data_IF_127389263442
#
_entry.id   IF_127389263442
#
_cell.length_a   1.000
_cell.length_b   1.000
_cell.length_c   1.000
_cell.angle_alpha   90.00
_cell.angle_beta   90.00
_cell.angle_gamma   90.00
#
_symmetry.space_group_name_H-M   'P 1'
#
loop_
_entity.id
_entity.type
_entity.pdbx_description
1 polymer ?
#
# COMPACT_ATOMS: atom_id res chain seq x y z
N UNK A 1 -18.64 -6.54 -17.35
CA UNK A 1 -18.14 -7.20 -15.88
C UNK A 1 -19.40 -6.50 -15.30
N UNK A 2 -20.40 -7.03 -14.35
CA UNK A 2 -21.40 -6.00 -13.84
C UNK A 2 -20.63 -5.26 -12.37
N UNK A 3 -20.98 -4.31 -12.04
CA UNK A 3 -20.65 -3.61 -11.20
C UNK A 3 -20.23 -4.44 -9.81
N UNK A 4 -21.00 -5.53 -9.61
CA UNK A 4 -20.32 -6.10 -8.13
C UNK A 4 -19.50 -6.66 -8.58
N UNK A 5 -19.81 -7.99 -9.85
CA UNK A 5 -17.99 -8.08 -9.81
C UNK A 5 -16.87 -7.66 -9.78
N UNK A 6 -16.92 -6.43 -10.79
CA UNK A 6 -15.73 -5.77 -10.27
C UNK A 6 -15.24 -4.94 -8.87
N UNK A 7 -16.21 -4.78 -7.81
CA UNK A 7 -15.90 -4.74 -6.62
C UNK A 7 -15.29 -5.84 -6.06
N UNK A 8 -16.25 -6.64 -6.57
CA UNK A 8 -15.63 -8.51 -5.93
C UNK A 8 -14.29 -8.58 -5.81
N UNK A 9 -13.79 -8.57 -7.58
CA UNK A 9 -12.56 -9.15 -7.62
C UNK A 9 -11.17 -8.31 -7.59
N UNK A 10 -11.62 -6.51 -7.87
CA UNK A 10 -11.01 -5.67 -7.01
C UNK A 10 -10.37 -5.73 -5.52
N UNK A 11 -11.61 -6.08 -4.82
CA UNK A 11 -11.51 -5.79 -3.37
C UNK A 11 -10.82 -7.39 -2.62
N UNK A 12 -10.33 -8.32 -3.92
CA UNK A 12 -10.30 -10.12 -3.58
C UNK A 12 -8.94 -9.95 -3.80
N UNK A 13 -8.34 -9.08 -5.38
CA UNK A 13 -6.40 -8.74 -5.45
C UNK A 13 -6.33 -7.90 -4.35
N UNK A 14 -6.76 -6.70 -3.97
CA UNK A 14 -6.19 -5.40 -3.17
C UNK A 14 -6.20 -6.47 -1.75
N UNK A 15 -7.05 -7.12 -1.20
CA UNK A 15 -6.65 -8.13 0.14
C UNK A 15 -5.54 -8.87 0.02
N UNK A 16 -5.25 -9.75 -1.15
CA UNK A 16 -4.28 -10.32 -1.29
C UNK A 16 -2.98 -9.62 -1.40
N UNK A 17 -3.09 -8.72 -2.01
CA UNK A 17 -1.74 -7.53 -1.92
C UNK A 17 -1.34 -7.22 -0.36
N UNK A 18 -2.14 -6.54 0.36
CA UNK A 18 -2.30 -6.42 1.85
C UNK A 18 -1.70 -7.38 2.83
N UNK A 19 -2.11 -8.82 2.33
CA UNK A 19 -1.67 -9.57 3.31
C UNK A 19 -0.57 -10.17 2.95
N UNK A 20 0.19 -9.61 1.65
CA UNK A 20 1.54 -10.01 1.34
C UNK A 20 2.14 -9.14 1.86
N UNK A 21 1.91 -7.72 1.69
CA UNK A 21 2.51 -6.09 2.42
C UNK A 21 2.71 -6.68 3.93
N UNK A 22 1.67 -7.52 4.30
CA UNK A 22 1.59 -7.66 5.96
C UNK A 22 2.61 -8.35 6.17
N UNK A 23 2.33 -9.85 5.33
CA UNK A 23 3.47 -11.14 5.60
C UNK A 23 5.28 -10.47 5.29
N UNK A 24 5.23 -9.33 4.50
CA UNK A 24 6.45 -9.13 3.77
C UNK A 24 7.29 -7.97 4.98
N UNK A 25 6.10 -6.57 5.36
CA UNK A 25 6.74 -6.04 6.57
C UNK A 25 7.13 -6.55 7.49
N UNK A 26 5.93 -7.69 8.25
CA UNK A 26 5.99 -8.14 9.20
C UNK A 26 7.68 -8.96 9.31
N UNK A 27 7.90 -10.11 8.27
CA UNK A 27 9.18 -10.97 8.65
C UNK A 27 10.31 -10.13 8.57
N UNK A 28 10.47 -8.36 7.52
CA UNK A 28 11.49 -7.98 7.49
C UNK A 28 11.57 -6.93 8.90
N UNK A 29 10.39 -6.78 9.76
CA UNK A 29 10.69 -5.76 10.74
C UNK A 29 10.98 -6.21 11.88
N UNK A 30 10.34 -8.25 12.35
CA UNK A 30 10.62 -9.20 13.10
C UNK A 30 11.81 -9.86 13.08
N UNK A 31 12.91 -8.96 12.10
CA UNK A 31 14.38 -9.58 12.40
C UNK A 31 14.87 -10.83 11.60
N UNK A 32 14.05 -10.41 10.06
CA UNK A 32 14.20 -11.28 8.59
C UNK A 32 15.54 -10.50 8.18
N UNK A 33 15.92 -9.42 8.78
CA UNK A 33 17.61 -9.33 7.70
C UNK A 33 18.39 -9.77 8.68
N UNK A 34 18.24 -9.83 10.27
CA UNK A 34 19.21 -10.81 10.96
C UNK A 34 19.30 -11.91 10.78
N UNK A 35 17.84 -12.42 10.89
CA UNK A 35 17.95 -14.15 10.46
C UNK A 35 18.44 -14.21 8.72
N UNK A 36 18.42 -13.64 7.58
CA UNK A 36 18.83 -13.83 6.40
C UNK A 36 20.43 -13.25 6.13
N UNK A 37 21.21 -12.30 7.05
CA UNK A 37 22.54 -12.43 7.28
C UNK A 37 22.87 -13.70 7.89
N UNK A 38 22.46 -14.39 9.12
CA UNK A 38 23.31 -15.14 9.97
C UNK A 38 23.43 -16.44 8.72
N UNK A 39 22.64 -16.15 7.73
CA UNK A 39 22.92 -17.36 6.24
C UNK A 39 24.16 -16.78 4.99
N UNK A 40 25.05 -16.14 5.53
CA UNK A 40 25.65 -14.98 4.87
C UNK A 40 25.62 -14.45 3.31
N UNK A 41 23.58 -13.54 3.72
CA UNK A 41 23.57 -13.23 2.58
C UNK A 41 24.27 -11.70 3.28
N UNK A 42 24.64 -10.80 2.25
CA UNK A 42 25.45 -9.27 2.21
C UNK A 42 23.89 -8.87 2.35
N UNK A 43 24.17 -7.32 2.75
CA UNK A 43 22.90 -6.03 2.93
C UNK A 43 22.07 -5.52 1.55
N UNK A 44 23.72 -5.53 0.38
CA UNK A 44 23.17 -5.30 -0.92
C UNK A 44 22.16 -6.34 -1.57
N UNK A 45 22.46 -7.81 -1.35
CA UNK A 45 21.61 -8.83 -1.62
C UNK A 45 20.04 -9.28 -0.90
N UNK A 46 20.25 -8.66 0.69
CA UNK A 46 18.83 -8.19 1.09
C UNK A 46 18.14 -7.43 1.14
N UNK A 47 18.96 -6.72 0.31
CA UNK A 47 17.99 -5.15 0.19
C UNK A 47 17.42 -5.53 -1.29
N UNK A 48 17.60 -6.14 -2.29
CA UNK A 48 17.25 -6.85 -3.18
C UNK A 48 16.28 -7.74 -3.18
N UNK A 49 16.36 -8.95 -2.43
CA UNK A 49 14.81 -10.02 -1.77
C UNK A 49 14.00 -8.93 -1.15
N UNK A 50 14.32 -7.63 -0.31
CA UNK A 50 13.49 -6.93 0.33
C UNK A 50 12.55 -6.12 -0.77
N UNK A 51 13.14 -5.54 -1.92
CA UNK A 51 12.60 -5.23 -3.10
C UNK A 51 11.87 -5.86 -3.88
N UNK A 52 12.45 -7.24 -4.27
CA UNK A 52 11.73 -7.97 -4.77
C UNK A 52 10.57 -8.55 -4.50
N UNK A 53 10.50 -8.56 -2.73
CA UNK A 53 9.54 -9.13 -2.85
C UNK A 53 8.12 -8.12 -2.86
N UNK A 54 8.02 -6.66 -2.55
CA UNK A 54 7.22 -5.81 -3.31
C UNK A 54 7.11 -5.55 -4.46
N UNK A 55 7.23 -6.03 -5.50
CA UNK A 55 7.00 -5.81 -6.71
C UNK A 55 5.45 -7.08 -7.05
N UNK A 56 5.51 -8.26 -6.36
CA UNK A 56 4.39 -8.68 -6.84
C UNK A 56 3.36 -8.13 -6.34
N UNK A 57 3.38 -7.27 -5.11
CA UNK A 57 2.02 -6.39 -4.59
C UNK A 57 1.93 -5.62 -5.55
N UNK A 58 2.63 -4.50 -5.70
CA UNK A 58 2.64 -3.28 -6.76
C UNK A 58 2.09 -4.28 -7.84
N UNK A 59 1.93 -4.77 -8.44
CA UNK A 59 1.57 -5.61 -9.67
C UNK A 59 0.26 -6.31 -9.18
N UNK A 60 -0.42 -6.74 -8.47
CA UNK A 60 -1.71 -7.06 -7.25
C UNK A 60 -2.07 -5.83 -7.41
N UNK A 61 -1.80 -4.94 -6.69
CA UNK A 61 -2.48 -3.76 -6.00
C UNK A 61 -2.90 -3.14 -8.46
N UNK A 62 -2.12 -2.63 -8.98
CA UNK A 62 -2.16 -2.51 -10.67
C UNK A 62 -3.49 -2.87 -10.88
N UNK A 63 -3.37 -4.19 -10.60
CA UNK A 63 -4.63 -5.17 -11.39
C UNK A 63 -5.75 -4.90 -10.97
N UNK A 64 -5.64 -4.83 -8.93
CA UNK A 64 -7.25 -4.63 -8.08
C UNK A 64 -7.51 -2.96 -8.66
N UNK A 65 -6.56 -1.82 -8.97
CA UNK A 65 -7.61 -0.68 -9.23
C UNK A 65 -7.46 -0.55 -10.98
N UNK A 66 -6.79 -1.45 -12.23
CA UNK A 66 -7.13 -1.86 -12.90
C UNK A 66 -8.57 -2.53 -13.66
N UNK A 67 -9.09 -3.12 -12.62
CA UNK A 67 -10.49 -3.91 -12.67
C UNK A 67 -11.36 -2.59 -12.30
N UNK A 68 -11.03 -1.73 -11.16
CA UNK A 68 -11.59 -0.55 -10.77
C UNK A 68 -11.91 0.60 -12.55
N UNK A 69 -11.39 0.39 -13.23
CA UNK A 69 -11.26 1.20 -14.18
C UNK A 69 -12.74 1.15 -15.18
N UNK A 70 -12.98 0.08 -14.74
CA UNK A 70 -14.44 -0.66 -15.29
C UNK A 70 -16.01 -0.64 -14.93
N UNK A 71 -15.72 0.21 -13.86
CA UNK A 71 -16.55 0.75 -12.92
C UNK A 71 -16.74 2.44 -13.02
N UNK A 72 -17.74 2.73 -13.65
CA UNK A 72 -18.08 4.26 -14.27
C UNK A 72 -17.81 5.40 -12.68
N UNK A 73 -18.36 4.56 -11.72
CA UNK A 73 -18.03 5.74 -10.30
C UNK A 73 -16.71 5.34 -9.76
N UNK A 74 -16.38 4.36 -10.04
CA UNK A 74 -14.74 4.80 -9.40
C UNK A 74 -14.16 4.47 -10.37
N UNK A 75 -14.10 5.00 -11.23
CA UNK A 75 -13.03 5.14 -12.38
C UNK A 75 -12.15 6.23 -12.10
N UNK A 76 -12.07 7.24 -11.51
CA UNK A 76 -11.07 7.70 -11.24
C UNK A 76 -10.17 7.21 -10.06
N UNK A 77 -11.11 6.63 -8.96
CA UNK A 77 -10.29 5.89 -7.95
C UNK A 77 -9.44 5.09 -8.75
N UNK A 78 -9.50 4.43 -9.44
CA UNK A 78 -8.93 3.25 -10.13
C UNK A 78 -7.85 3.63 -10.78
N UNK A 79 -7.91 4.83 -11.45
CA UNK A 79 -7.26 5.77 -12.22
C UNK A 79 -5.81 5.82 -11.59
N UNK A 80 -6.18 6.88 -10.42
CA UNK A 80 -5.24 7.18 -9.58
C UNK A 80 -4.26 5.88 -9.06
N UNK A 81 -5.32 5.11 -8.74
CA UNK A 81 -4.25 3.93 -8.26
C UNK A 81 -3.55 3.08 -9.04
N UNK A 82 -4.19 2.88 -10.10
CA UNK A 82 -3.03 2.15 -11.30
C UNK A 82 -2.36 3.27 -11.36
N UNK A 83 -2.17 4.56 -11.98
CA UNK A 83 -0.84 5.13 -11.92
C UNK A 83 0.42 5.11 -10.91
N UNK A 84 -0.48 5.04 -9.56
CA UNK A 84 0.20 5.13 -8.20
C UNK A 84 0.92 3.44 -7.62
N UNK A 85 0.24 2.50 -8.48
CA UNK A 85 0.96 0.89 -8.47
C UNK A 85 2.15 1.33 -9.53
N UNK A 86 1.51 1.49 -10.53
CA UNK A 86 2.66 1.05 -11.63
C UNK A 86 4.36 2.14 -12.02
N UNK A 87 3.66 3.60 -11.23
CA UNK A 87 5.28 4.20 -10.42
C UNK A 87 6.03 3.76 -9.28
N UNK A 88 4.81 2.55 -8.55
CA UNK A 88 5.65 1.96 -7.48
C UNK A 88 6.42 0.48 -8.06
N UNK A 89 5.89 -0.01 -9.20
CA UNK A 89 6.22 -0.76 -9.94
C UNK A 89 7.60 -0.44 -10.53
N UNK A 90 7.66 0.62 -11.13
CA UNK A 90 9.00 0.72 -11.74
C UNK A 90 10.04 1.47 -10.71
N UNK A 91 9.65 1.95 -9.77
CA UNK A 91 10.58 1.98 -8.41
C UNK A 91 11.42 1.10 -8.19
N UNK A 92 10.28 0.35 -7.66
CA UNK A 92 10.81 -0.88 -7.14
C UNK A 92 12.09 -2.00 -8.25
N UNK A 93 11.16 -1.74 -9.24
CA UNK A 93 12.27 -2.54 -10.60
C UNK A 93 13.78 -2.17 -10.87
N UNK A 94 13.04 -1.00 -10.90
CA UNK A 94 14.83 -0.12 -10.76
C UNK A 94 15.65 0.13 -9.89
N UNK A 95 15.15 -0.08 -8.52
CA UNK A 95 15.90 -0.50 -7.41
C UNK A 95 16.61 -1.95 -7.42
N UNK A 96 16.02 -2.74 -8.16
CA UNK A 96 16.20 -4.05 -8.27
C UNK A 96 16.96 -4.49 -9.45
N UNK A 97 17.49 -3.51 -10.33
CA UNK A 97 18.62 -3.63 -11.20
C UNK A 97 19.78 -2.49 -11.06
N UNK A 98 19.97 -2.22 -10.00
CA UNK A 98 20.79 -1.70 -9.07
C UNK A 98 21.42 -0.12 -10.11
N UNK A 99 20.34 0.00 -10.25
CA UNK A 99 20.63 1.37 -11.25
C UNK A 99 21.12 2.54 -10.21
N UNK A 100 22.29 3.08 -10.15
CA UNK A 100 23.18 3.69 -9.40
C UNK A 100 22.46 5.73 -9.23
N UNK A 101 21.38 5.68 -9.87
CA UNK A 101 21.04 7.18 -10.10
C UNK A 101 19.72 6.92 -8.77
N UNK A 102 20.23 6.20 -7.85
CA UNK A 102 19.31 5.82 -6.72
C UNK A 102 20.09 6.63 -5.58
N UNK A 103 21.86 6.50 -5.32
CA UNK A 103 22.06 6.66 -4.57
C UNK A 103 22.71 7.94 -3.43
N UNK A 104 22.56 9.11 -4.18
CA UNK A 104 23.30 10.22 -3.30
C UNK A 104 21.80 11.20 -3.58
N UNK A 105 22.20 12.56 -4.17
CA UNK A 105 21.13 13.41 -4.40
C UNK A 105 19.44 12.64 -4.35
N UNK A 106 19.28 11.59 -5.17
CA UNK A 106 17.89 11.13 -5.64
C UNK A 106 17.31 9.90 -4.34
N UNK A 107 18.13 10.06 -3.34
CA UNK A 107 17.40 9.42 -2.02
C UNK A 107 16.30 10.39 -1.46
N UNK A 108 16.30 12.21 -1.52
CA UNK A 108 15.50 13.40 -1.23
C UNK A 108 14.52 13.31 -2.85
N UNK A 109 14.55 12.65 -3.80
CA UNK A 109 13.88 13.06 -4.71
C UNK A 109 12.63 11.45 -4.45
N UNK A 110 13.25 10.61 -4.17
CA UNK A 110 12.69 9.01 -3.73
C UNK A 110 11.70 9.47 -2.55
N UNK A 111 12.46 9.86 -1.61
CA UNK A 111 11.21 10.08 -0.55
C UNK A 111 10.24 10.76 -0.76
N UNK A 112 10.31 12.19 -1.48
CA UNK A 112 9.45 13.26 -2.51
C UNK A 112 8.39 12.58 -2.80
N UNK A 113 8.75 11.00 -3.91
CA UNK A 113 8.21 10.45 -4.68
C UNK A 113 7.40 9.18 -4.02
N UNK A 114 7.99 8.84 -2.76
CA UNK A 114 7.06 8.10 -2.09
C UNK A 114 5.96 8.49 -1.59
N UNK A 115 6.01 10.10 -0.98
CA UNK A 115 4.83 10.78 -0.23
C UNK A 115 3.84 10.97 -1.29
N UNK A 116 4.26 11.61 -2.53
CA UNK A 116 3.58 11.78 -3.24
C UNK A 116 2.54 10.58 -4.07
N UNK A 117 3.09 9.33 -4.10
CA UNK A 117 2.59 7.80 -4.27
C UNK A 117 1.49 7.40 -2.92
N UNK A 118 1.83 8.15 -1.67
CA UNK A 118 1.02 7.59 -0.25
C UNK A 118 -0.05 9.00 -0.59
N UNK A 119 -0.01 9.65 -1.08
CA UNK A 119 -0.83 10.77 -1.17
C UNK A 119 -2.17 10.42 -2.75
N UNK A 120 -1.44 10.03 -3.58
CA UNK A 120 -2.59 9.11 -4.68
C UNK A 120 -3.13 7.86 -3.94
N UNK A 121 -2.47 7.12 -3.43
CA UNK A 121 -3.26 5.86 -2.31
C UNK A 121 -4.69 6.07 -1.57
N UNK A 122 -3.75 7.57 -0.54
CA UNK A 122 -5.26 8.15 0.01
C UNK A 122 -6.14 8.46 -0.56
N UNK A 123 -5.84 9.37 -1.61
CA UNK A 123 -7.61 9.62 -2.56
C UNK A 123 -7.77 8.61 -3.13
N UNK A 124 -7.30 7.87 -3.73
CA UNK A 124 -7.88 6.77 -4.10
C UNK A 124 -8.71 6.01 -3.38
N UNK A 125 -8.75 5.71 -1.98
CA UNK A 125 -9.06 4.99 -1.10
C UNK A 125 -10.45 5.60 -0.73
N UNK A 126 -10.47 7.26 -0.41
CA UNK A 126 -11.13 8.34 -0.35
C UNK A 126 -12.30 8.16 -1.19
N UNK A 127 -12.20 8.07 -2.72
CA UNK A 127 -12.75 8.12 -4.44
C UNK A 127 -13.61 6.86 -4.01
N UNK A 128 -13.40 5.43 -3.43
CA UNK A 128 -13.71 4.80 -3.80
C UNK A 128 -15.19 4.88 -3.43
N UNK A 129 -15.69 4.43 -4.35
CA UNK A 129 -17.65 3.92 -3.83
C UNK A 129 -17.69 2.70 -3.79
N UNK A 130 -18.33 1.99 -2.64
CA UNK A 130 -18.44 0.22 -2.57
C UNK A 130 -19.67 0.21 -1.29
N UNK A 131 -19.93 -0.47 -1.37
CA UNK A 131 -20.91 -0.74 0.10
C UNK A 131 -20.70 -1.54 1.39
N UNK A 132 -19.68 -0.75 1.55
CA UNK A 132 -18.61 -1.18 3.16
C UNK A 132 -19.22 -0.46 3.88
N UNK A 133 -19.52 -0.85 5.34
CA UNK A 133 -20.10 -0.18 6.03
C UNK A 133 -19.45 1.34 6.23
N UNK A 134 -19.96 2.66 7.37
CA UNK A 134 -19.57 3.50 6.96
C UNK A 134 -18.17 3.44 8.29
N UNK A 135 -18.48 2.78 9.04
CA UNK A 135 -17.23 2.51 10.34
C UNK A 135 -16.08 1.93 9.76
N UNK A 136 -15.86 0.97 9.02
CA UNK A 136 -14.99 0.43 7.90
C UNK A 136 -14.47 1.29 7.14
N UNK A 137 -14.96 2.23 6.57
CA UNK A 137 -14.55 3.16 5.28
C UNK A 137 -13.92 4.35 6.35
N UNK A 138 -14.38 4.58 7.58
CA UNK A 138 -13.48 5.94 8.35
C UNK A 138 -12.03 4.99 8.62
N UNK A 139 -12.20 3.73 9.48
CA UNK A 139 -10.86 3.36 9.80
C UNK A 139 -9.71 2.79 8.42
N UNK A 140 -10.39 2.82 7.63
CA UNK A 140 -9.77 2.33 6.14
C UNK A 140 -9.15 3.66 5.77
N UNK A 141 -9.77 5.05 5.70
CA UNK A 141 -9.38 6.14 5.50
C UNK A 141 -8.69 6.92 6.45
N UNK A 142 -8.47 6.21 7.68
CA UNK A 142 -7.57 6.90 8.94
C UNK A 142 -6.12 5.80 8.54
N UNK A 143 -6.18 4.74 8.18
CA UNK A 143 -5.41 3.85 7.76
C UNK A 143 -4.28 4.05 6.96
N UNK A 144 -4.84 4.70 5.69
CA UNK A 144 -4.12 5.62 4.66
C UNK A 144 -3.87 6.47 5.30
N UNK A 145 -4.40 7.51 6.03
CA UNK A 145 -3.75 9.02 6.35
C UNK A 145 -2.72 8.40 7.62
N UNK A 146 -2.93 7.76 8.03
CA UNK A 146 -1.67 7.61 8.81
C UNK A 146 -0.37 7.11 7.98
N UNK A 147 -0.17 6.17 6.86
CA UNK A 147 0.61 6.03 5.64
C UNK A 147 1.06 7.66 5.36
N UNK A 148 0.15 8.55 5.14
CA UNK A 148 1.05 9.74 4.90
C UNK A 148 1.62 10.10 6.03
N UNK A 149 1.58 9.84 7.66
CA UNK A 149 2.20 10.65 8.45
C UNK A 149 3.40 9.83 8.94
N UNK A 150 3.43 8.79 8.39
CA UNK A 150 4.50 7.68 8.27
C UNK A 150 5.56 8.37 7.11
N UNK A 151 5.09 8.33 6.15
CA UNK A 151 5.88 9.19 4.66
C UNK A 151 6.49 10.48 5.48
N UNK A 152 5.52 10.83 5.93
CA UNK A 152 6.14 12.88 5.94
C UNK A 152 7.22 12.55 7.71
N UNK A 153 6.92 11.76 8.26
CA UNK A 153 8.31 11.36 9.29
C UNK A 153 9.38 11.23 9.04
N UNK A 154 9.68 10.26 7.57
CA UNK A 154 10.74 9.65 7.12
C UNK A 154 11.26 10.73 6.37
N UNK A 155 10.44 11.55 6.00
CA UNK A 155 11.04 12.38 4.73
C UNK A 155 11.32 14.06 5.83
N UNK A 156 10.86 14.26 6.91
CA UNK A 156 11.60 14.59 8.35
C UNK A 156 12.97 14.47 8.67
N UNK A 157 12.74 13.25 8.88
CA UNK A 157 14.24 12.64 9.18
C UNK A 157 15.27 12.95 8.17
N UNK A 158 14.95 12.64 6.84
CA UNK A 158 16.52 12.95 5.46
C UNK A 158 16.47 14.09 5.56
N UNK A 159 15.36 15.40 5.80
CA UNK A 159 15.98 16.59 5.87
C UNK A 159 17.02 17.29 6.70
N UNK A 160 16.27 16.69 7.63
CA UNK A 160 17.28 17.31 9.19
C UNK A 160 18.60 16.27 8.63
N UNK A 161 18.45 15.02 8.31
CA UNK A 161 20.06 14.75 8.54
C UNK A 161 20.99 15.27 7.58
N UNK A 162 20.08 15.90 6.40
CA UNK A 162 20.92 16.74 5.71
C UNK A 162 21.28 18.01 5.81
N UNK A 163 20.44 18.84 6.02
CA UNK A 163 20.34 20.41 7.21
C UNK A 163 21.43 20.65 8.13
N UNK A 164 21.57 19.42 8.93
CA UNK A 164 22.83 19.55 10.22
C UNK A 164 24.04 18.26 9.68
N UNK A 165 23.55 17.83 8.44
CA UNK A 165 25.15 16.97 8.13
C UNK A 165 25.40 15.81 8.76
N UNK A 166 24.22 15.50 9.45
CA UNK A 166 24.35 14.47 10.84
C UNK A 166 25.09 13.17 9.81
N UNK A 167 25.77 12.45 10.62
CA UNK A 167 26.58 11.17 10.26
C UNK A 167 25.73 9.92 10.43
N UNK A 168 25.09 8.95 9.68
CA UNK A 168 24.06 7.59 9.98
C UNK A 168 24.44 7.05 11.31
N UNK A 169 25.40 6.90 12.07
CA UNK A 169 25.51 6.61 13.78
C UNK A 169 25.26 8.07 14.37
N UNK A 170 25.10 9.25 13.94
CA UNK A 170 25.04 9.22 15.03
C UNK A 170 22.99 9.72 14.92
N UNK A 171 22.56 9.66 13.78
CA UNK A 171 21.08 9.32 13.87
C UNK A 171 20.12 7.75 13.73
N UNK A 172 20.74 6.75 14.76
CA UNK A 172 20.64 5.39 14.91
C UNK A 172 19.33 6.15 15.92
N UNK A 173 18.92 6.73 16.83
CA UNK A 173 18.24 7.00 18.00
C UNK A 173 17.17 7.49 17.18
N UNK A 174 17.22 8.42 16.65
CA UNK A 174 15.86 9.40 15.74
C UNK A 174 15.37 8.05 14.93
N UNK A 175 15.91 7.49 13.51
CA UNK A 175 15.77 5.91 13.06
C UNK A 175 15.00 4.96 14.00
N UNK A 176 15.42 4.27 15.22
CA UNK A 176 15.14 3.26 15.63
C UNK A 176 13.45 3.88 16.14
N UNK A 177 13.70 5.66 17.00
CA UNK A 177 11.88 5.71 17.60
C UNK A 177 10.96 5.84 15.98
N UNK A 178 11.65 6.50 15.23
CA UNK A 178 10.89 6.70 13.72
C UNK A 178 10.25 5.33 13.40
N UNK A 179 11.51 4.53 13.08
CA UNK A 179 11.00 2.98 12.86
C UNK A 179 10.34 2.19 13.67
N UNK A 180 9.93 2.65 15.26
CA UNK A 180 8.96 1.80 16.03
C UNK A 180 7.83 2.67 15.70
N UNK A 181 7.89 3.77 15.68
CA UNK A 181 6.37 4.35 15.58
C UNK A 181 6.08 4.25 13.98
N UNK A 182 6.47 3.68 13.26
CA UNK A 182 5.64 3.46 11.68
C UNK A 182 5.77 2.19 11.36
N UNK A 183 6.60 0.84 12.01
CA UNK A 183 6.20 -0.24 12.09
C UNK A 183 5.12 -0.74 12.50
N UNK A 184 4.92 -0.83 13.71
CA UNK A 184 3.93 -1.33 14.19
C UNK A 184 2.79 -0.76 14.19
N UNK A 185 2.26 0.59 14.65
CA UNK A 185 1.00 0.70 14.11
C UNK A 185 0.90 0.61 12.45
N UNK A 186 1.73 0.82 11.48
CA UNK A 186 1.20 0.28 10.40
C UNK A 186 1.24 -0.96 9.59
N UNK A 187 2.15 -1.97 10.43
CA UNK A 187 1.22 -3.28 10.46
C UNK A 187 -0.33 -3.52 11.37
N UNK A 188 -0.62 -2.79 11.56
CA UNK A 188 -1.99 -2.61 12.45
C UNK A 188 -2.90 -2.15 11.00
N UNK A 189 -2.07 -0.77 10.39
CA UNK A 189 -3.55 -0.19 9.35
C UNK A 189 -3.38 -0.64 8.46
N UNK A 190 -2.23 -2.18 7.95
CA UNK A 190 -2.38 -2.69 6.92
C UNK A 190 -3.57 -4.15 7.16
N UNK A 191 -3.72 -4.40 8.48
CA UNK A 191 -4.91 -5.37 8.56
C UNK A 191 -6.46 -4.47 8.52
N UNK A 192 -6.11 -3.65 9.44
CA UNK A 192 -7.44 -2.82 8.73
C UNK A 192 -8.04 -2.72 7.06
N UNK A 193 -6.71 -1.99 6.38
CA UNK A 193 -7.14 -2.49 4.80
C UNK A 193 -7.69 -3.97 4.34
N UNK A 194 -6.74 -4.77 4.77
CA UNK A 194 -7.06 -6.16 4.12
C UNK A 194 -8.83 -6.20 4.71
N UNK A 195 -8.74 -6.12 5.79
CA UNK A 195 -10.29 -6.23 5.85
C UNK A 195 -11.16 -5.55 5.75
N UNK A 196 -11.24 -4.17 5.13
CA UNK A 196 -11.71 -3.61 4.49
C UNK A 196 -12.19 -3.96 2.82
N UNK A 197 -11.04 -4.51 2.59
CA UNK A 197 -11.33 -4.75 0.99
C UNK A 197 -11.66 -6.58 0.81
N UNK A 198 -11.69 -7.02 2.10
CA UNK A 198 -12.66 -8.85 2.23
C UNK A 198 -13.91 -8.14 2.86
N UNK A 199 -14.37 -6.84 3.19
CA UNK A 199 -15.45 -6.83 3.39
C UNK A 199 -16.29 -6.02 1.88
N UNK A 200 -15.15 -5.60 1.21
CA UNK A 200 -15.81 -4.93 -0.47
C UNK A 200 -16.08 -6.16 -1.04
N UNK A 201 -15.15 -7.19 -1.09
CA UNK A 201 -15.60 -8.42 -1.66
C UNK A 201 -17.04 -8.98 -1.13
N UNK A 202 -17.57 -9.23 0.15
CA UNK A 202 -18.55 -10.30 0.59
C UNK A 202 -19.60 -9.06 0.58
N UNK A 203 -19.82 -8.22 0.27
CA UNK A 203 -20.89 -6.83 0.40
C UNK A 203 -21.34 -7.42 -1.38
N UNK A 204 -20.23 -7.31 -1.95
CA UNK A 204 -20.60 -7.55 -3.60
C UNK A 204 -21.26 -8.37 -3.89
N UNK A 205 -21.10 -9.99 -2.91
CA UNK A 205 -21.60 -10.60 -3.29
C UNK A 205 -22.58 -10.89 -2.69
N UNK A 206 -23.28 -10.13 -1.82
CA UNK A 206 -24.51 -10.36 -1.29
C UNK A 206 -25.74 -9.53 -2.21
N UNK A 207 -25.11 -8.66 -2.63
CA UNK A 207 -25.56 -7.94 -3.83
C UNK A 207 -26.36 -8.50 -4.71
N UNK A 208 -25.08 -9.25 -5.16
CA UNK A 208 -25.23 -10.00 -6.88
C UNK A 208 -26.54 -11.52 -6.13
N UNK A 209 -26.39 -12.31 -4.94
CA UNK A 209 -27.16 -13.31 -4.74
C UNK A 209 -28.22 -12.56 -4.60
N UNK A 210 -28.58 -11.80 -3.87
CA UNK A 210 -30.29 -10.89 -3.88
C UNK A 210 -30.75 -10.61 -5.17
N UNK A 211 -30.12 -10.42 -6.33
CA UNK A 211 -30.44 -9.93 -7.06
C UNK A 211 -30.81 -10.96 -8.21
N UNK A 212 -30.05 -12.13 -7.91
CA UNK A 212 -30.25 -13.55 -8.79
C UNK A 212 -31.39 -14.31 -8.21
N UNK A 213 -31.72 -14.06 -6.79
CA UNK A 213 -32.74 -14.70 -6.13
C UNK A 213 -34.33 -14.16 -6.29
N UNK A 214 -34.24 -12.82 -7.17
CA UNK A 214 -35.55 -12.00 -7.66
C UNK A 214 -35.88 -11.43 -6.59
N UNK A 215 -35.15 -11.41 -5.24
CA UNK A 215 -35.93 -10.42 -4.28
C UNK A 215 -36.35 -9.14 -4.22
N UNK A 216 -35.34 -8.43 -5.23
CA UNK A 216 -35.73 -7.65 -6.00
C UNK A 216 -36.93 -6.81 -6.54
N UNK A 217 -38.13 -6.56 -5.79
CA UNK A 217 -38.94 -5.65 -6.83
C UNK A 217 -38.97 -4.53 -6.61
N UNK A 218 -38.35 -3.89 -7.47
CA UNK A 218 -38.88 -2.45 -7.53
C UNK A 218 -40.12 -1.78 -6.69
N UNK A 219 -39.59 -0.90 -5.83
CA UNK A 219 -41.59 -0.72 -5.14
C UNK A 219 -41.95 0.05 -6.68
N UNK A 220 -43.07 -0.73 -6.71
CA UNK A 220 -44.27 -0.07 -7.68
C UNK A 220 -44.80 1.47 -7.21
N UNK A 221 -44.58 2.31 -8.21
CA UNK A 221 -44.65 3.65 -8.06
C UNK A 221 -46.11 3.65 -8.72
#
# INVERSE_FOLDING_TARGET
MNRSSILRLSGILAAVAFALSFLVSAFFSLGGFTLLHQFGLDGRVLSQISLGAHLPISVLLAAAFGILLQDRENRVAGLIGVVQACVGCFITFTGLIGASWVYDDAMFCMHLVHFALAVMYFLSLVLIRNNVSRALRVWAVVAAAYGLVCQLAWQGVEVYRRWYSVTIDGMQTIYAVVSFFTTLPGLMCTVVLIVYFIEQARTSDRCQASFDDGAYLPPQQ
#
